data_IF_946480221636
#
_entry.id   IF_946480221636
#
_cell.length_a   1.000
_cell.length_b   1.000
_cell.length_c   1.000
_cell.angle_alpha   90.00
_cell.angle_beta   90.00
_cell.angle_gamma   90.00
#
_symmetry.space_group_name_H-M   'P 1'
#
loop_
_entity.id
_entity.type
_entity.pdbx_description
1 polymer ?
#
# COMPACT_ATOMS: atom_id res chain seq x y z
N UNK A 1 -8.22 2.54 7.14
CA UNK A 1 -8.29 0.51 6.54
C UNK A 1 -9.77 0.39 5.79
N UNK A 2 -9.60 -0.71 5.42
CA UNK A 2 -10.51 -1.16 4.21
C UNK A 2 -11.91 -1.67 5.06
N UNK A 3 -13.02 -1.37 4.68
CA UNK A 3 -14.35 -1.84 5.52
C UNK A 3 -14.93 -2.84 4.42
N UNK A 4 -13.87 -3.78 3.42
CA UNK A 4 -13.73 -5.19 3.15
C UNK A 4 -13.02 -5.63 2.98
N UNK A 5 -13.06 -7.02 2.36
CA UNK A 5 -11.90 -7.63 2.48
C UNK A 5 -10.82 -6.76 1.57
N UNK A 6 -9.43 -7.06 1.99
CA UNK A 6 -7.99 -6.85 1.24
C UNK A 6 -8.04 -7.71 0.02
N UNK A 7 -7.70 -7.49 -0.87
CA UNK A 7 -7.52 -7.99 -2.41
C UNK A 7 -6.28 -7.89 -2.79
N UNK A 8 -5.52 -6.80 -2.29
CA UNK A 8 -3.70 -7.08 -3.25
C UNK A 8 -3.35 -6.00 -1.70
N UNK A 9 -2.06 -6.19 -2.10
CA UNK A 9 -0.65 -5.29 -1.33
C UNK A 9 0.41 -4.83 -2.29
N UNK A 10 0.50 -3.53 -2.45
CA UNK A 10 1.77 -3.57 -3.90
C UNK A 10 2.60 -2.48 -3.38
N UNK A 11 3.83 -2.65 -3.34
CA UNK A 11 4.78 -1.79 -2.96
C UNK A 11 5.51 -0.64 -4.20
N UNK A 12 5.55 0.56 -3.58
CA UNK A 12 5.90 1.35 -4.81
C UNK A 12 7.28 0.98 -5.37
N UNK A 13 7.08 1.08 -6.56
CA UNK A 13 8.78 0.34 -7.00
C UNK A 13 9.95 1.39 -6.45
N UNK A 14 9.87 2.48 -6.85
CA UNK A 14 10.80 3.96 -6.31
C UNK A 14 10.95 3.70 -4.45
N UNK A 15 9.62 3.65 -3.84
CA UNK A 15 9.76 3.88 -2.48
C UNK A 15 9.33 2.69 -1.89
N UNK A 16 10.02 1.48 -0.96
CA UNK A 16 9.82 0.42 -0.80
C UNK A 16 8.96 0.51 0.38
N UNK A 17 9.16 1.53 1.57
CA UNK A 17 8.19 2.13 2.30
C UNK A 17 7.23 2.97 2.36
N UNK A 18 6.58 2.37 0.79
CA UNK A 18 5.30 3.16 0.38
C UNK A 18 4.76 2.05 -0.08
N UNK A 19 3.29 1.70 0.07
CA UNK A 19 2.90 0.50 -0.69
C UNK A 19 0.89 0.98 -0.93
N UNK A 20 0.62 0.60 -2.06
CA UNK A 20 -1.07 0.63 -2.14
C UNK A 20 -1.87 -0.81 -1.65
N UNK A 21 -3.02 -0.62 -0.81
CA UNK A 21 -3.61 -1.59 -0.87
C UNK A 21 -5.19 -1.55 -1.31
N UNK A 22 -5.36 -3.03 -2.15
CA UNK A 22 -6.86 -2.78 -2.77
C UNK A 22 -7.69 -3.43 -2.08
N UNK A 23 -9.29 -2.84 -2.36
CA UNK A 23 -10.36 -3.58 -1.28
C UNK A 23 -11.71 -3.68 -2.02
N UNK A 24 -12.17 -4.67 -1.65
CA UNK A 24 -13.56 -5.47 -2.40
C UNK A 24 -14.45 -4.94 -2.43
N UNK A 25 -14.60 -3.54 -2.25
CA UNK A 25 -15.60 -2.27 -2.11
C UNK A 25 -15.52 -1.17 -3.10
N UNK A 26 -13.93 -1.55 -4.07
CA UNK A 26 -13.24 -0.89 -5.03
C UNK A 26 -12.52 0.46 -4.52
N UNK A 27 -12.56 0.39 -3.27
CA UNK A 27 -11.12 1.45 -2.64
C UNK A 27 -9.81 1.31 -2.97
N UNK A 28 -9.07 2.29 -2.96
CA UNK A 28 -7.63 2.22 -2.68
C UNK A 28 -7.26 2.94 -1.84
N UNK A 29 -6.27 2.36 -0.83
CA UNK A 29 -5.59 2.84 0.45
C UNK A 29 -4.14 2.86 0.13
N UNK A 30 -3.61 4.11 0.54
CA UNK A 30 -2.05 4.71 0.49
C UNK A 30 -1.27 4.61 1.74
N UNK A 31 -0.55 3.72 2.21
CA UNK A 31 -0.20 3.31 3.68
C UNK A 31 1.75 3.55 3.05
N UNK A 32 2.52 4.65 4.30
CA UNK A 32 3.27 3.93 4.46
C UNK A 32 3.94 3.52 5.83
N UNK A 33 5.21 2.81 5.53
CA UNK A 33 5.73 2.31 6.78
C UNK A 33 6.39 3.22 7.46
N UNK A 34 6.16 3.20 8.99
CA UNK A 34 7.43 3.91 9.90
C UNK A 34 8.14 2.58 10.65
N UNK A 35 9.39 3.08 10.41
CA UNK A 35 9.90 2.02 11.34
C UNK A 35 10.69 2.47 13.12
N UNK A 36 10.58 1.36 13.71
CA UNK A 36 10.83 2.12 15.48
C UNK A 36 12.44 2.17 15.35
N UNK A 37 12.84 2.89 16.53
CA UNK A 37 14.16 3.37 16.68
C UNK A 37 15.00 2.49 16.35
N UNK A 38 14.49 0.78 17.06
CA UNK A 38 15.54 -0.31 16.92
C UNK A 38 14.99 -1.33 16.65
N UNK A 39 14.93 -2.28 15.14
CA UNK A 39 14.35 -3.58 14.14
C UNK A 39 14.54 -4.67 14.72
N UNK A 40 15.45 -4.81 16.21
CA UNK A 40 16.12 -5.70 17.13
C UNK A 40 15.71 -5.53 18.20
N UNK A 41 15.43 -6.13 19.01
CA UNK A 41 16.24 -5.97 20.63
C UNK A 41 16.29 -7.35 21.50
N UNK A 42 17.36 -7.52 22.17
CA UNK A 42 17.83 -8.66 23.07
C UNK A 42 16.82 -8.94 23.85
N UNK A 43 16.55 -10.04 23.86
CA UNK A 43 15.39 -10.51 25.27
C UNK A 43 16.20 -11.22 26.20
N UNK A 44 15.88 -11.28 27.42
CA UNK A 44 16.62 -11.66 28.90
C UNK A 44 17.17 -12.96 28.61
N UNK A 45 16.90 -13.89 27.73
CA UNK A 45 17.00 -15.40 27.14
C UNK A 45 18.10 -15.34 26.07
N UNK A 46 18.47 -14.16 25.49
CA UNK A 46 20.05 -13.64 24.83
C UNK A 46 19.48 -14.02 23.31
N UNK A 47 18.07 -14.35 23.09
CA UNK A 47 17.83 -14.11 21.81
C UNK A 47 17.64 -12.85 20.97
N UNK A 48 17.33 -12.59 20.09
CA UNK A 48 16.80 -11.04 19.18
C UNK A 48 15.78 -11.49 18.56
N UNK A 49 14.70 -10.56 19.17
CA UNK A 49 13.71 -10.17 19.03
C UNK A 49 12.63 -9.08 17.79
N UNK A 50 12.61 -9.17 16.65
CA UNK A 50 12.37 -8.43 15.83
C UNK A 50 11.31 -6.93 16.41
N UNK A 51 11.44 -6.08 16.35
CA UNK A 51 10.48 -4.89 16.57
C UNK A 51 9.95 -4.09 15.53
N UNK A 52 8.59 -4.59 15.49
CA UNK A 52 7.59 -3.50 14.96
C UNK A 52 7.28 -2.48 14.46
N UNK A 53 7.28 -1.78 13.33
CA UNK A 53 6.99 -0.83 12.93
C UNK A 53 5.29 -0.63 13.10
N UNK A 54 5.33 0.97 12.76
CA UNK A 54 3.67 1.64 11.82
C UNK A 54 3.60 1.68 10.93
N UNK A 55 2.19 1.79 10.40
CA UNK A 55 1.95 1.94 9.11
C UNK A 55 0.85 2.88 9.48
N UNK A 56 1.18 4.35 8.37
CA UNK A 56 0.08 5.25 8.68
C UNK A 56 -0.69 5.21 6.84
N UNK A 57 -1.95 5.59 7.42
CA UNK A 57 -2.89 5.93 6.21
C UNK A 57 -2.35 7.09 5.47
N UNK A 58 -1.87 7.44 4.53
CA UNK A 58 -1.48 8.77 3.81
C UNK A 58 -2.57 9.26 3.38
N UNK A 59 -3.60 8.46 2.33
CA UNK A 59 -4.53 8.73 1.30
C UNK A 59 -5.57 7.73 1.08
N UNK A 60 -7.18 7.64 1.17
CA UNK A 60 -8.04 6.66 0.98
C UNK A 60 -8.93 7.25 -0.15
N UNK A 61 -9.18 6.44 -1.41
CA UNK A 61 -10.24 6.60 -2.44
C UNK A 61 -10.70 5.75 -2.86
N UNK A 62 -12.43 5.65 -3.03
CA UNK A 62 -12.99 4.59 -4.06
C UNK A 62 -13.11 5.22 -4.96
N UNK A 63 -13.03 4.06 -5.89
CA UNK A 63 -12.77 4.48 -7.25
C UNK A 63 -14.02 3.40 -8.12
N UNK A 64 -14.65 2.64 -7.72
CA UNK A 64 -15.46 1.51 -8.11
C UNK A 64 -16.36 1.15 -6.95
N UNK A 65 -17.72 0.35 -7.46
CA UNK A 65 -18.80 -0.14 -6.60
C UNK A 65 -18.07 -1.85 -6.29
N UNK A 66 -17.44 -2.24 -6.94
CA UNK A 66 -16.90 -3.46 -7.31
C UNK A 66 -15.35 -3.94 -6.62
N UNK A 67 -14.71 -4.77 -6.47
CA UNK A 67 -13.65 -5.33 -6.15
C UNK A 67 -12.66 -4.57 -7.47
N UNK A 68 -11.60 -4.18 -6.69
CA UNK A 68 -10.33 -3.92 -7.13
C UNK A 68 -9.41 -4.86 -7.48
N UNK A 69 -9.24 -5.83 -8.49
CA UNK A 69 -9.25 -7.35 -8.47
C UNK A 69 -7.71 -7.70 -8.77
N UNK A 70 -6.94 -6.53 -9.65
CA UNK A 70 -5.46 -6.14 -10.15
C UNK A 70 -5.18 -4.64 -9.92
N UNK A 71 -3.85 -4.45 -9.36
CA UNK A 71 -3.11 -3.31 -9.14
C UNK A 71 -1.58 -3.69 -9.70
N UNK A 72 -1.36 -2.40 -10.68
CA UNK A 72 0.61 -2.52 -10.68
C UNK A 72 0.54 -1.16 -10.83
N UNK A 73 2.03 -1.16 -10.33
CA UNK A 73 2.70 0.18 -10.42
C UNK A 73 3.73 -0.13 -11.75
N UNK A 74 3.95 1.36 -11.99
CA UNK A 74 4.90 1.56 -13.16
C UNK A 74 6.09 1.56 -12.92
N UNK A 75 7.02 0.78 -13.16
CA UNK A 75 8.63 0.93 -12.97
C UNK A 75 9.17 2.56 -12.68
N UNK A 76 8.80 2.56 -14.36
CA UNK A 76 9.45 3.93 -14.88
C UNK A 76 8.81 5.32 -14.67
N UNK A 77 7.49 5.61 -14.45
CA UNK A 77 7.21 6.44 -13.63
C UNK A 77 6.76 6.98 -12.72
N UNK A 78 7.33 7.12 -11.33
CA UNK A 78 7.00 7.45 -10.20
C UNK A 78 5.41 7.62 -10.06
N UNK A 79 4.22 6.91 -9.17
CA UNK A 79 2.99 7.62 -8.82
C UNK A 79 1.96 6.91 -10.12
N UNK A 80 2.87 6.46 -11.50
CA UNK A 80 1.77 6.15 -12.49
C UNK A 80 1.25 4.91 -11.94
N UNK A 81 0.23 4.37 -12.23
CA UNK A 81 -0.54 2.52 -12.02
C UNK A 81 -1.44 2.40 -12.89
N UNK A 82 -1.64 1.01 -12.84
CA UNK A 82 -2.92 0.55 -13.83
C UNK A 82 -3.92 -0.54 -12.52
N UNK A 83 -5.05 -0.40 -12.83
CA UNK A 83 -5.81 -1.27 -11.97
C UNK A 83 -6.81 -1.69 -12.62
N UNK A 84 -7.53 -2.95 -12.44
CA UNK A 84 -8.19 -3.58 -13.39
C UNK A 84 -9.53 -4.16 -12.08
N UNK A 85 -10.72 -3.31 -12.31
CA UNK A 85 -11.83 -3.77 -11.59
C UNK A 85 -12.87 -4.62 -11.83
N UNK A 86 -14.07 -5.32 -11.29
CA UNK A 86 -14.78 -6.05 -11.39
C UNK A 86 -15.74 -5.46 -12.29
N UNK A 87 -16.30 -4.36 -12.10
CA UNK A 87 -17.14 -3.78 -12.63
C UNK A 87 -16.71 -3.21 -14.51
N UNK A 88 -15.74 -4.19 -15.31
CA UNK A 88 -15.62 -4.17 -16.41
C UNK A 88 -14.80 -3.10 -16.78
N UNK A 89 -14.00 -2.63 -16.05
CA UNK A 89 -13.29 -1.61 -16.21
C UNK A 89 -11.83 -1.47 -15.57
N UNK A 90 -10.99 -0.67 -16.51
CA UNK A 90 -9.57 -0.96 -16.06
C UNK A 90 -9.12 0.66 -15.80
N UNK A 91 -8.56 0.79 -14.96
CA UNK A 91 -7.87 2.62 -14.89
C UNK A 91 -7.00 2.80 -14.58
N UNK A 92 -6.54 4.00 -15.55
CA UNK A 92 -4.89 4.24 -15.36
C UNK A 92 -4.72 5.36 -14.05
N UNK A 93 -4.14 5.63 -12.87
CA UNK A 93 -4.26 6.09 -12.27
C UNK A 93 -2.56 7.20 -12.22
N UNK A 94 -2.54 8.34 -11.11
CA UNK A 94 -1.69 8.86 -10.86
C UNK A 94 -2.21 9.32 -9.33
N UNK A 95 -0.48 8.74 -8.93
CA UNK A 95 -0.53 9.33 -7.53
C UNK A 95 0.00 10.41 -7.15
N UNK A 96 0.03 11.86 -7.26
CA UNK A 96 0.84 12.63 -6.46
C UNK A 96 1.49 13.04 -5.41
N UNK A 97 2.91 14.08 -4.91
CA UNK A 97 3.06 15.00 -4.10
C UNK A 97 4.23 13.41 -3.07
N UNK A 98 4.40 11.96 -4.03
CA UNK A 98 4.81 11.24 -3.41
C UNK A 98 6.35 11.21 -3.05
N UNK A 99 6.91 11.84 -3.96
CA UNK A 99 8.47 12.87 -3.27
C UNK A 99 8.52 13.53 -2.83
N UNK A 100 7.81 13.96 -1.39
CA UNK A 100 7.45 14.76 -0.40
C UNK A 100 6.95 13.80 0.98
N UNK A 101 7.01 12.53 0.74
CA UNK A 101 7.01 11.44 1.82
C UNK A 101 8.22 10.90 2.59
#
# INVERSE_FOLDING_TARGET
AHQSPVWAARHLPQNRDVFMTTGGNGSLELWRYSYPQARKIKEKDGHEKGVLGTVELLQKKNFSTQPVASFDWNVDKEGLAVMGCLDQTVRVIVCTKLHKL
#
